data_IF_470438278894
#
_entry.id   IF_470438278894
#
_cell.length_a   1.000
_cell.length_b   1.000
_cell.length_c   1.000
_cell.angle_alpha   90.00
_cell.angle_beta   90.00
_cell.angle_gamma   90.00
#
_symmetry.space_group_name_H-M   'P 1'
#
loop_
_entity.id
_entity.type
_entity.pdbx_description
1 polymer ?
#
# COMPACT_ATOMS: atom_id res chain seq x y z
N UNK A 1 2.32 -21.86 -13.04
CA UNK A 1 2.95 -21.02 -12.41
C UNK A 1 4.39 -21.73 -11.66
N UNK A 2 5.12 -20.86 -12.28
CA UNK A 2 6.87 -21.67 -11.73
C UNK A 2 6.94 -21.30 -10.14
N UNK A 3 7.52 -22.12 -9.59
CA UNK A 3 7.69 -21.99 -8.23
C UNK A 3 8.41 -20.76 -8.02
N UNK A 4 8.10 -19.73 -6.73
CA UNK A 4 8.85 -18.10 -6.74
C UNK A 4 10.04 -17.91 -6.74
N UNK A 5 10.85 -19.01 -6.29
CA UNK A 5 12.16 -18.99 -6.16
C UNK A 5 13.07 -19.16 -7.04
N UNK A 6 12.33 -19.71 -8.58
CA UNK A 6 12.82 -19.92 -9.69
C UNK A 6 12.74 -18.56 -10.39
N UNK A 7 11.38 -17.82 -10.13
CA UNK A 7 11.23 -16.39 -10.58
C UNK A 7 11.98 -15.19 -9.61
N UNK A 8 12.68 -15.30 -8.37
CA UNK A 8 13.29 -14.38 -7.49
C UNK A 8 14.48 -14.46 -8.91
N UNK A 9 15.27 -15.88 -8.75
CA UNK A 9 16.68 -15.72 -9.32
C UNK A 9 16.79 -15.25 -11.49
N UNK A 10 15.49 -15.26 -11.73
CA UNK A 10 15.67 -14.45 -12.93
C UNK A 10 15.78 -12.99 -12.61
N UNK A 11 15.72 -12.65 -11.71
CA UNK A 11 16.22 -11.09 -11.78
C UNK A 11 17.02 -11.41 -10.63
N UNK A 12 17.82 -12.02 -9.59
CA UNK A 12 19.20 -12.06 -9.25
C UNK A 12 18.64 -11.56 -8.04
N UNK A 13 17.57 -12.19 -7.49
CA UNK A 13 17.08 -12.33 -5.92
C UNK A 13 17.83 -13.81 -4.93
N UNK A 14 18.15 -13.76 -4.46
CA UNK A 14 19.09 -15.07 -3.78
C UNK A 14 18.19 -15.17 -2.84
N UNK A 15 17.94 -16.81 -2.10
CA UNK A 15 17.26 -17.48 -1.77
C UNK A 15 16.97 -16.51 0.04
N UNK A 16 18.00 -16.73 -0.17
CA UNK A 16 18.23 -16.30 1.34
C UNK A 16 17.65 -14.64 1.78
N UNK A 17 17.10 -13.99 0.57
CA UNK A 17 16.44 -12.93 0.79
C UNK A 17 15.10 -12.72 0.52
N UNK A 18 14.50 -13.98 0.53
CA UNK A 18 12.89 -14.17 0.08
C UNK A 18 12.47 -14.56 1.86
N UNK A 19 11.57 -14.19 2.09
CA UNK A 19 10.66 -15.03 3.29
C UNK A 19 9.41 -15.41 2.31
N UNK A 20 8.98 -16.63 1.70
CA UNK A 20 8.22 -17.39 1.03
C UNK A 20 6.86 -17.47 2.16
N UNK A 21 5.89 -17.57 1.16
CA UNK A 21 4.26 -17.21 1.28
C UNK A 21 3.86 -18.38 0.44
N UNK A 22 4.09 -19.22 0.86
CA UNK A 22 3.64 -20.71 -0.44
C UNK A 22 4.61 -20.76 -1.39
N UNK A 23 4.28 -21.44 -2.25
CA UNK A 23 5.11 -21.59 -3.45
C UNK A 23 5.20 -20.93 -4.50
N UNK A 24 4.39 -20.12 -4.57
CA UNK A 24 4.13 -19.11 -5.83
C UNK A 24 4.35 -17.52 -5.19
N UNK A 25 4.43 -17.17 -3.81
CA UNK A 25 4.39 -15.69 -3.74
C UNK A 25 5.39 -15.39 -2.63
N UNK A 26 6.42 -14.68 -2.27
CA UNK A 26 6.89 -14.47 -1.36
C UNK A 26 7.03 -13.03 -0.72
N UNK A 27 7.87 -12.51 0.39
CA UNK A 27 8.31 -10.81 0.47
C UNK A 27 9.92 -10.98 0.17
N UNK A 28 10.23 -10.00 -0.10
CA UNK A 28 11.75 -9.97 0.03
C UNK A 28 12.23 -8.97 0.85
N UNK A 29 13.48 -9.69 1.67
CA UNK A 29 13.82 -8.71 2.36
C UNK A 29 14.19 -7.85 2.53
N UNK A 30 14.18 -6.66 2.87
CA UNK A 30 15.01 -5.04 2.84
C UNK A 30 16.48 -4.95 3.44
N UNK A 31 17.09 -6.28 3.63
CA UNK A 31 18.71 -6.51 3.45
C UNK A 31 19.04 -6.53 2.27
N UNK A 32 18.25 -6.83 1.35
CA UNK A 32 18.66 -6.85 -0.29
C UNK A 32 19.54 -5.51 -0.85
N UNK A 33 19.15 -4.55 -0.14
CA UNK A 33 19.49 -3.09 -0.55
C UNK A 33 20.68 -3.07 -0.14
N UNK A 34 21.53 -3.82 1.05
CA UNK A 34 22.84 -3.79 1.40
C UNK A 34 23.98 -4.20 -0.13
N UNK A 35 23.07 -5.39 -0.76
CA UNK A 35 24.04 -6.20 -1.74
C UNK A 35 23.77 -5.67 -3.12
N UNK A 36 22.60 -4.65 -3.45
CA UNK A 36 22.06 -4.01 -4.72
C UNK A 36 21.96 -2.35 -4.79
N UNK A 37 22.13 -1.75 -3.25
CA UNK A 37 21.66 -0.61 -3.58
C UNK A 37 22.98 0.27 -4.20
N UNK A 38 24.57 -0.04 -4.71
CA UNK A 38 25.37 0.69 -5.22
C UNK A 38 25.06 0.55 -6.47
N UNK A 39 24.04 -0.76 -6.78
CA UNK A 39 23.98 -1.02 -8.42
C UNK A 39 23.18 0.10 -9.88
N UNK A 40 23.91 0.35 -10.44
CA UNK A 40 22.97 1.13 -11.45
C UNK A 40 21.56 0.85 -11.46
N UNK A 41 20.92 1.97 -11.52
CA UNK A 41 19.46 1.99 -11.82
C UNK A 41 18.91 1.41 -13.47
N UNK A 42 18.22 0.19 -13.42
CA UNK A 42 17.32 0.15 -15.02
C UNK A 42 16.84 1.30 -15.37
N UNK A 43 16.30 0.78 -16.24
CA UNK A 43 15.17 2.17 -17.13
C UNK A 43 13.82 2.07 -15.97
N UNK A 44 13.22 3.09 -15.89
CA UNK A 44 11.56 3.27 -15.52
C UNK A 44 10.83 3.67 -16.52
N UNK A 45 9.86 2.75 -16.68
CA UNK A 45 8.93 2.97 -17.91
C UNK A 45 7.29 3.17 -16.75
N UNK A 46 6.85 4.35 -17.01
CA UNK A 46 5.56 4.63 -16.00
C UNK A 46 4.44 4.15 -17.61
N UNK A 47 3.46 3.60 -16.77
CA UNK A 47 2.19 3.22 -17.96
C UNK A 47 1.45 4.06 -17.10
N UNK A 48 0.46 4.85 -17.96
CA UNK A 48 -0.57 5.79 -17.96
C UNK A 48 -1.52 5.66 -18.82
N UNK A 49 -2.74 6.22 -19.10
CA UNK A 49 -3.88 6.54 -19.71
C UNK A 49 -4.13 7.59 -20.01
N UNK A 50 -5.59 7.68 -20.72
CA UNK A 50 -6.51 8.75 -20.91
C UNK A 50 -7.28 8.51 -19.76
N UNK A 51 -8.35 9.78 -19.83
CA UNK A 51 -9.08 10.03 -18.46
C UNK A 51 -9.64 8.65 -18.66
N UNK A 52 -10.11 7.94 -17.40
CA UNK A 52 -10.71 6.72 -17.43
C UNK A 52 -12.28 6.84 -18.01
N UNK A 53 -12.83 5.69 -18.75
CA UNK A 53 -14.21 5.72 -19.47
C UNK A 53 -15.18 4.38 -18.93
N UNK A 54 -16.15 4.52 -18.85
CA UNK A 54 -16.92 2.86 -19.06
C UNK A 54 -16.60 1.96 -19.58
N UNK A 55 -16.08 1.87 -20.48
CA UNK A 55 -15.26 1.03 -21.32
C UNK A 55 -13.98 0.11 -21.13
N UNK A 56 -13.39 1.13 -20.46
CA UNK A 56 -12.25 0.37 -19.66
C UNK A 56 -11.05 0.24 -20.42
N UNK A 57 -10.01 1.04 -20.17
CA UNK A 57 -8.92 1.41 -21.16
C UNK A 57 -7.84 0.15 -20.91
N UNK A 58 -7.63 -0.41 -19.72
CA UNK A 58 -6.86 -1.99 -19.79
C UNK A 58 -5.58 -1.76 -19.48
N UNK A 59 -5.30 -0.58 -18.74
CA UNK A 59 -4.10 -0.14 -18.70
C UNK A 59 -3.14 -0.99 -17.57
N UNK A 60 -3.30 -1.94 -16.64
CA UNK A 60 -2.62 -3.36 -15.80
C UNK A 60 -2.64 -3.88 -16.92
N UNK A 61 -3.46 -4.34 -17.69
CA UNK A 61 -3.19 -5.37 -18.62
C UNK A 61 -2.11 -5.17 -19.57
N UNK A 62 -1.57 -3.91 -19.90
CA UNK A 62 -0.61 -3.15 -20.64
C UNK A 62 0.42 -3.22 -19.83
N UNK A 63 0.35 -2.50 -18.98
CA UNK A 63 1.53 -3.00 -17.78
C UNK A 63 2.13 -4.12 -17.62
N UNK A 64 1.41 -5.28 -17.61
CA UNK A 64 1.74 -6.93 -17.80
C UNK A 64 1.90 -6.84 -19.02
N UNK A 65 1.55 -6.86 -19.67
CA UNK A 65 1.90 -7.04 -21.61
C UNK A 65 3.22 -6.39 -21.96
N UNK A 66 3.42 -5.55 -21.50
CA UNK A 66 4.68 -4.61 -21.97
C UNK A 66 5.75 -4.95 -21.49
N UNK A 67 5.93 -5.33 -19.70
CA UNK A 67 6.92 -6.57 -18.87
C UNK A 67 7.34 -7.84 -19.48
N UNK A 68 5.97 -8.28 -19.96
CA UNK A 68 6.24 -9.79 -20.84
C UNK A 68 6.86 -9.91 -22.20
N UNK A 69 6.17 -8.95 -23.02
CA UNK A 69 7.10 -8.34 -24.36
C UNK A 69 8.66 -8.00 -24.07
N UNK A 70 8.87 -6.96 -23.10
CA UNK A 70 10.32 -7.08 -22.95
C UNK A 70 11.48 -8.17 -22.27
N UNK A 71 10.27 -9.29 -21.66
CA UNK A 71 10.80 -10.61 -21.22
C UNK A 71 10.87 -10.87 -22.36
N UNK A 72 10.19 -11.44 -23.73
CA UNK A 72 10.18 -12.25 -24.53
C UNK A 72 11.29 -11.44 -25.53
N UNK A 73 11.49 -10.70 -25.70
CA UNK A 73 12.82 -9.61 -25.88
C UNK A 73 14.17 -9.97 -25.85
N UNK A 74 14.36 -10.72 -24.31
CA UNK A 74 15.61 -10.90 -24.13
C UNK A 74 16.03 -9.97 -23.13
N UNK A 75 15.33 -8.87 -22.68
CA UNK A 75 15.32 -8.06 -21.90
C UNK A 75 14.82 -8.25 -20.46
N UNK A 76 16.00 -8.13 -19.35
CA UNK A 76 15.71 -8.29 -18.78
C UNK A 76 14.76 -7.50 -17.36
N UNK A 77 13.52 -7.91 -17.32
CA UNK A 77 12.28 -6.63 -17.00
C UNK A 77 11.84 -7.66 -15.70
N UNK A 78 11.35 -6.16 -14.66
CA UNK A 78 9.70 -6.75 -14.00
C UNK A 78 9.29 -5.74 -13.85
N UNK A 79 7.90 -5.99 -12.88
CA UNK A 79 6.89 -4.87 -12.74
C UNK A 79 7.13 -4.80 -11.45
N UNK A 80 5.70 -3.50 -11.07
CA UNK A 80 4.74 -3.23 -9.99
C UNK A 80 3.43 -2.81 -10.47
N UNK A 81 2.37 -3.34 -9.88
CA UNK A 81 1.21 -2.91 -9.44
C UNK A 81 0.74 -2.56 -8.14
N UNK A 82 0.09 -2.14 -8.21
CA UNK A 82 -0.65 -1.91 -6.48
C UNK A 82 -1.74 -3.22 -6.33
N UNK A 83 -1.46 -3.27 -5.01
CA UNK A 83 -2.17 -4.76 -4.49
C UNK A 83 -4.05 -3.91 -4.38
N UNK A 84 -4.83 -4.37 -4.83
CA UNK A 84 -5.85 -4.22 -4.68
C UNK A 84 -6.92 -4.54 -3.38
N UNK A 85 -7.61 -3.64 -3.14
CA UNK A 85 -8.32 -3.99 -1.78
C UNK A 85 -10.05 -5.01 -1.76
N UNK A 86 -10.02 -5.71 -1.26
CA UNK A 86 -10.54 -6.97 -0.81
C UNK A 86 -12.03 -6.24 -1.12
N UNK A 87 -12.83 -5.47 -0.52
CA UNK A 87 -14.16 -4.86 -0.26
C UNK A 87 -14.39 -4.46 -2.01
N UNK A 88 -13.63 -3.74 -3.00
CA UNK A 88 -14.45 -3.32 -4.38
C UNK A 88 -14.49 -5.09 -5.04
N UNK A 89 -13.24 -6.07 -4.30
CA UNK A 89 -13.38 -7.57 -5.16
C UNK A 89 -14.38 -7.80 -5.14
N UNK A 90 -14.85 -8.40 -3.60
CA UNK A 90 -16.34 -8.94 -3.43
C UNK A 90 -17.73 -8.05 -3.59
N UNK A 91 -17.22 -7.07 -4.37
CA UNK A 91 -18.75 -6.38 -4.95
C UNK A 91 -18.61 -6.97 -6.49
N UNK A 92 -18.64 -5.29 -7.37
CA UNK A 92 -19.26 -5.40 -8.48
C UNK A 92 -17.59 -5.26 -9.03
N UNK A 93 -16.73 -4.77 -8.89
CA UNK A 93 -15.07 -4.39 -9.52
C UNK A 93 -14.47 -5.88 -9.90
N UNK A 94 -13.63 -6.10 -11.26
CA UNK A 94 -12.95 -6.50 -11.90
C UNK A 94 -11.51 -6.69 -10.63
N UNK A 95 -10.72 -7.76 -10.78
CA UNK A 95 -9.24 -8.14 -10.04
C UNK A 95 -8.50 -7.26 -10.35
N UNK A 96 -7.63 -6.46 -9.96
CA UNK A 96 -6.70 -5.71 -10.22
C UNK A 96 -5.58 -6.20 -10.93
N UNK A 97 -5.45 -7.46 -11.21
CA UNK A 97 -4.50 -8.22 -11.64
C UNK A 97 -4.49 -8.19 -13.33
N UNK A 98 -5.23 -7.71 -13.44
CA UNK A 98 -4.90 -7.37 -15.23
C UNK A 98 -5.72 -8.22 -15.72
N UNK A 99 -5.96 -9.10 -17.16
CA UNK A 99 -6.72 -9.40 -17.82
C UNK A 99 -6.19 -10.64 -19.03
N UNK A 100 -7.03 -11.75 -19.37
CA UNK A 100 -6.58 -12.23 -20.68
C UNK A 100 -5.59 -13.15 -20.46
N UNK A 101 -4.53 -13.07 -21.29
CA UNK A 101 -2.80 -13.68 -21.36
C UNK A 101 -2.10 -12.83 -20.47
N UNK A 102 -2.22 -11.93 -20.02
CA UNK A 102 -1.52 -10.73 -19.77
C UNK A 102 -1.61 -10.58 -18.05
N UNK A 103 -1.41 -11.37 -16.89
CA UNK A 103 -2.04 -11.37 -15.62
C UNK A 103 -0.86 -11.64 -14.71
N UNK A 104 -1.47 -11.06 -13.71
CA UNK A 104 -0.41 -11.50 -12.55
C UNK A 104 -1.21 -12.22 -11.98
N UNK A 105 -0.23 -13.60 -11.35
CA UNK A 105 -1.07 -14.38 -10.86
C UNK A 105 0.29 -15.18 -9.65
N UNK A 106 -0.32 -15.80 -8.53
CA UNK A 106 -1.79 -16.23 -8.34
C UNK A 106 -2.84 -15.30 -7.89
N UNK A 107 -3.87 -14.89 -9.11
CA UNK A 107 -4.34 -13.86 -8.85
C UNK A 107 -5.83 -13.83 -7.44
N UNK A 108 -6.06 -15.11 -7.45
CA UNK A 108 -6.78 -15.49 -6.25
C UNK A 108 -6.44 -14.93 -4.83
N UNK A 109 -4.94 -15.20 -4.42
CA UNK A 109 -4.41 -14.37 -3.69
C UNK A 109 -4.15 -12.73 -3.52
N UNK A 110 -4.13 -12.75 -4.84
CA UNK A 110 -3.86 -11.29 -4.58
C UNK A 110 -4.75 -10.28 -4.58
N UNK A 111 -5.96 -10.82 -5.09
CA UNK A 111 -7.52 -10.14 -5.05
C UNK A 111 -8.08 -10.60 -3.57
N UNK A 112 -7.35 -11.43 -2.68
CA UNK A 112 -8.09 -11.75 -1.65
C UNK A 112 -7.31 -11.27 -0.20
N UNK A 113 -6.69 -11.78 0.57
CA UNK A 113 -5.51 -11.72 1.71
C UNK A 113 -4.27 -11.57 1.17
N UNK A 114 -4.05 -12.31 0.24
CA UNK A 114 -2.23 -11.97 -0.07
C UNK A 114 -1.31 -12.58 0.62
N UNK A 115 -1.37 -11.13 1.18
CA UNK A 115 0.85 -11.53 2.42
C UNK A 115 0.05 -10.57 3.96
N UNK A 116 -1.62 -10.30 4.01
CA UNK A 116 -2.03 -9.91 4.99
C UNK A 116 -1.21 -7.91 4.93
N UNK A 117 -1.04 -7.25 3.77
CA UNK A 117 -0.49 -6.38 3.85
C UNK A 117 -1.76 -5.24 4.47
N UNK A 118 -2.61 -5.35 3.59
CA UNK A 118 -4.27 -4.60 4.26
C UNK A 118 -4.48 -5.05 5.25
N UNK A 119 -4.41 -6.08 5.90
CA UNK A 119 -4.68 -6.36 6.94
C UNK A 119 -3.73 -5.79 8.53
N UNK A 120 -2.39 -5.54 7.74
CA UNK A 120 -1.22 -4.83 8.85
C UNK A 120 -1.64 -3.42 9.50
N UNK A 121 -1.88 -2.62 7.53
CA UNK A 121 -2.45 -0.98 7.77
C UNK A 121 -3.73 -1.26 8.45
N UNK A 122 -5.20 -1.77 8.23
CA UNK A 122 -6.30 -1.51 9.20
C UNK A 122 -6.40 -1.85 10.75
N UNK A 123 -5.16 -2.69 10.88
CA UNK A 123 -4.91 -2.92 12.27
C UNK A 123 -3.99 -1.69 13.03
N UNK A 124 -2.65 -1.41 12.24
CA UNK A 124 -1.86 -0.12 12.90
C UNK A 124 -3.18 1.43 12.61
N UNK A 125 -3.37 1.41 11.92
CA UNK A 125 -4.60 2.78 12.00
C UNK A 125 -5.67 2.37 12.63
N UNK A 126 -6.57 1.86 13.36
CA UNK A 126 -7.22 1.68 14.02
C UNK A 126 -6.48 1.55 15.16
N UNK A 127 -5.73 1.03 15.40
CA UNK A 127 -4.35 0.91 16.82
C UNK A 127 -4.69 2.11 17.01
N UNK A 128 -4.18 3.27 16.19
CA UNK A 128 -4.03 4.74 16.34
C UNK A 128 -5.56 5.17 16.71
N UNK A 129 -6.64 5.09 16.05
CA UNK A 129 -7.80 5.35 16.60
C UNK A 129 -8.00 4.81 17.99
N UNK A 130 -7.90 3.50 18.75
CA UNK A 130 -8.57 3.06 19.70
C UNK A 130 -7.41 3.64 20.82
N UNK A 131 -6.15 4.01 20.50
CA UNK A 131 -5.27 4.87 21.61
C UNK A 131 -5.72 6.15 22.06
N UNK A 132 -6.30 7.17 20.44
CA UNK A 132 -6.77 8.58 20.40
C UNK A 132 -8.18 8.48 21.54
N UNK A 133 -9.05 7.26 21.59
CA UNK A 133 -10.24 7.20 22.14
C UNK A 133 -9.67 6.79 23.55
N UNK A 134 -8.76 5.94 23.92
CA UNK A 134 -8.10 6.05 25.33
C UNK A 134 -7.82 6.88 25.92
N UNK A 135 -7.13 8.02 25.38
CA UNK A 135 -6.23 8.72 25.66
C UNK A 135 -7.68 9.56 26.12
N UNK A 136 -8.43 9.91 25.17
CA UNK A 136 -9.94 11.00 26.04
C UNK A 136 -10.37 10.30 27.05
N UNK A 137 -10.35 9.14 26.78
CA UNK A 137 -11.31 8.42 27.78
C UNK A 137 -10.56 8.58 29.50
N UNK A 138 -8.92 8.59 29.54
CA UNK A 138 -8.04 8.29 30.35
C UNK A 138 -7.87 9.81 31.39
N UNK A 139 -8.91 10.97 30.95
CA UNK A 139 -8.27 12.14 31.24
C UNK A 139 -8.07 13.01 30.20
N UNK A 140 -8.17 12.68 29.40
CA UNK A 140 -7.44 13.47 27.69
C UNK A 140 -6.21 14.94 28.13
N UNK A 141 -5.45 14.51 28.69
CA UNK A 141 -4.15 15.56 29.27
C UNK A 141 -3.57 16.41 27.82
N UNK A 142 -4.61 16.06 26.36
CA UNK A 142 -3.91 17.19 25.56
C UNK A 142 -5.60 18.31 25.02
N UNK A 143 -6.69 18.03 25.92
CA UNK A 143 -7.88 18.55 25.87
C UNK A 143 -8.35 18.78 24.49
N UNK A 144 -8.10 17.57 24.24
CA UNK A 144 -8.57 17.17 22.48
C UNK A 144 -10.34 17.36 22.70
N UNK A 145 -10.58 18.05 21.24
CA UNK A 145 -12.03 18.52 21.21
C UNK A 145 -12.32 17.30 20.20
N UNK A 146 -13.42 16.64 20.70
CA UNK A 146 -14.04 15.20 20.35
C UNK A 146 -15.06 15.67 18.95
N UNK A 147 -15.52 16.90 18.70
CA UNK A 147 -15.52 17.40 17.21
C UNK A 147 -15.07 17.83 16.05
N UNK A 148 -13.27 18.10 16.88
CA UNK A 148 -12.20 17.83 15.89
C UNK A 148 -11.23 16.67 15.74
N UNK A 149 -11.87 15.67 15.77
CA UNK A 149 -10.75 14.59 15.21
C UNK A 149 -11.20 14.28 13.96
N UNK A 150 -9.96 14.28 13.04
CA UNK A 150 -9.51 14.23 11.90
C UNK A 150 -9.09 12.60 11.39
N UNK A 151 -8.89 11.85 12.17
CA UNK A 151 -8.22 10.45 12.17
C UNK A 151 -9.74 9.49 12.09
N UNK A 152 -10.21 8.98 11.13
CA UNK A 152 -10.97 8.14 10.92
C UNK A 152 -10.70 6.86 11.49
N UNK A 153 -11.82 5.41 11.21
CA UNK A 153 -11.13 4.44 11.58
C UNK A 153 -11.82 3.92 10.05
N UNK A 154 -10.84 2.56 10.06
CA UNK A 154 -10.67 1.74 8.54
C UNK A 154 -11.55 0.30 9.00
N UNK A 155 -11.76 -0.15 7.82
CA UNK A 155 -12.07 -1.44 7.08
C UNK A 155 -11.89 -1.71 5.95
N UNK A 156 -11.23 -2.86 5.23
CA UNK A 156 -11.49 -2.98 3.73
C UNK A 156 -12.16 -3.84 3.29
N UNK A 157 -13.66 -3.25 3.58
CA UNK A 157 -15.13 -3.27 3.15
C UNK A 157 -15.71 -2.56 2.41
N UNK A 158 -16.45 -2.71 1.44
CA UNK A 158 -17.33 -2.08 0.96
C UNK A 158 -18.37 -2.04 1.98
N UNK A 159 -18.69 -0.93 3.32
CA UNK A 159 -19.72 -1.10 3.88
C UNK A 159 -20.55 0.64 3.73
N UNK A 160 -21.43 0.77 2.85
CA UNK A 160 -21.66 2.16 3.41
C UNK A 160 -22.40 2.95 4.27
N UNK A 161 -22.83 2.29 5.72
CA UNK A 161 -22.96 2.22 6.67
C UNK A 161 -22.84 2.98 7.74
N UNK A 162 -21.33 2.55 7.55
CA UNK A 162 -19.91 3.30 8.24
C UNK A 162 -19.51 4.71 8.27
N UNK A 163 -20.01 5.33 7.14
CA UNK A 163 -19.37 6.27 6.82
C UNK A 163 -19.68 7.62 7.56
N UNK A 164 -20.90 7.70 8.33
CA UNK A 164 -21.19 8.33 9.48
C UNK A 164 -21.76 7.42 10.99
N UNK A 165 -20.53 7.40 11.94
CA UNK A 165 -21.65 6.54 13.43
C UNK A 165 -21.21 7.65 14.15
N UNK A 166 -22.35 6.93 15.49
CA UNK A 166 -21.70 7.34 16.94
C UNK A 166 -20.67 6.18 17.64
N UNK A 167 -19.60 6.45 18.35
CA UNK A 167 -18.80 5.96 18.82
C UNK A 167 -19.46 6.71 20.39
N UNK A 168 -18.36 5.14 21.26
CA UNK A 168 -18.60 5.85 22.49
C UNK A 168 -19.55 5.69 23.47
N UNK A 169 -20.95 5.24 22.80
CA UNK A 169 -22.28 5.07 23.57
C UNK A 169 -21.92 3.66 24.64
N UNK A 170 -22.80 3.89 25.77
CA UNK A 170 -23.18 2.79 26.34
C UNK A 170 -22.95 3.25 28.12
N UNK A 171 -22.58 4.58 28.40
CA UNK A 171 -22.24 5.09 29.42
C UNK A 171 -20.75 5.03 29.80
N UNK A 172 -20.71 5.98 31.37
CA UNK A 172 -19.04 5.84 31.94
C UNK A 172 -18.11 5.11 31.70
N UNK A 173 -18.80 3.94 31.68
CA UNK A 173 -17.59 2.84 31.57
C UNK A 173 -17.41 2.41 30.10
N UNK A 174 -17.71 2.93 29.08
CA UNK A 174 -17.35 2.49 27.54
C UNK A 174 -17.40 3.58 26.34
N UNK A 175 -16.85 4.76 26.87
CA UNK A 175 -16.01 5.65 26.13
C UNK A 175 -16.57 7.05 26.25
N UNK A 176 -16.32 7.94 25.54
CA UNK A 176 -16.65 9.15 25.30
C UNK A 176 -18.00 9.78 23.99
N UNK A 177 -18.95 9.88 23.95
CA UNK A 177 -19.53 9.41 22.63
C UNK A 177 -18.95 11.03 21.58
N UNK A 178 -19.17 11.00 20.25
CA UNK A 178 -18.98 11.29 19.47
C UNK A 178 -18.99 10.78 17.84
N UNK A 179 -18.93 11.96 17.23
CA UNK A 179 -19.10 11.21 15.43
C UNK A 179 -18.02 10.99 15.22
N UNK A 180 -17.57 9.33 14.32
CA UNK A 180 -16.52 9.30 13.73
C UNK A 180 -17.09 8.72 12.19
N UNK A 181 -15.96 8.65 11.65
CA UNK A 181 -16.19 7.57 10.23
C UNK A 181 -16.07 6.22 10.04
N UNK A 182 -15.73 5.40 9.38
CA UNK A 182 -15.12 4.42 8.21
C UNK A 182 -15.13 4.71 6.84
N UNK A 183 -13.23 4.93 6.93
CA UNK A 183 -12.91 4.72 5.18
C UNK A 183 -12.77 3.31 5.25
N UNK A 184 -12.50 3.12 3.94
CA UNK A 184 -11.40 1.88 3.02
C UNK A 184 -9.97 1.98 3.26
N UNK A 185 -9.60 0.77 3.83
CA UNK A 185 -8.15 0.69 3.94
C UNK A 185 -7.26 1.59 3.26
N UNK A 186 -7.35 1.51 1.86
CA UNK A 186 -6.72 1.88 0.71
C UNK A 186 -6.52 3.10 0.95
N UNK A 187 -7.36 3.84 1.65
CA UNK A 187 -7.96 5.46 1.79
C UNK A 187 -6.99 5.96 3.24
N UNK A 188 -6.31 4.99 4.04
CA UNK A 188 -5.60 5.22 4.84
C UNK A 188 -4.20 6.37 4.80
N UNK A 189 -4.11 7.07 5.33
CA UNK A 189 -2.64 7.94 5.24
C UNK A 189 -1.61 6.76 5.57
N UNK A 190 -1.30 5.90 6.22
CA UNK A 190 -0.83 4.84 6.09
C UNK A 190 -0.08 4.19 5.62
N UNK A 191 -1.23 4.16 4.44
CA UNK A 191 -1.19 3.39 3.53
C UNK A 191 -0.16 4.14 2.49
N UNK A 192 -0.49 5.78 2.20
CA UNK A 192 0.45 6.40 1.65
C UNK A 192 1.68 6.80 2.20
N UNK A 193 1.83 6.78 3.28
CA UNK A 193 3.12 6.76 4.20
C UNK A 193 3.89 5.22 3.70
N UNK A 194 3.74 4.32 3.86
CA UNK A 194 3.82 2.87 3.98
C UNK A 194 4.72 2.80 2.58
N UNK A 195 3.84 3.34 1.24
CA UNK A 195 4.34 3.46 -0.52
C UNK A 195 5.18 4.47 -0.46
N UNK A 196 5.63 5.65 0.17
CA UNK A 196 6.17 6.65 0.08
C UNK A 196 7.65 6.60 1.24
N UNK A 197 7.26 5.62 1.93
CA UNK A 197 8.73 5.36 3.07
C UNK A 197 9.83 4.56 2.38
N UNK A 198 11.02 4.59 2.46
CA UNK A 198 12.09 3.90 1.91
C UNK A 198 12.50 3.21 2.81
N UNK A 199 12.25 2.63 4.14
CA UNK A 199 12.56 1.55 4.99
C UNK A 199 11.98 1.73 6.71
N UNK A 200 12.06 1.08 7.54
CA UNK A 200 10.97 1.42 8.96
C UNK A 200 11.59 2.69 9.51
N UNK A 201 13.05 3.67 9.80
CA UNK A 201 12.93 4.19 9.93
C UNK A 201 12.40 5.60 9.47
N UNK A 202 12.02 6.07 8.25
CA UNK A 202 11.64 6.68 7.60
C UNK A 202 9.89 6.63 7.97
N UNK A 203 9.51 5.58 7.67
CA UNK A 203 8.00 5.12 8.19
C UNK A 203 7.51 5.64 9.39
N UNK A 204 8.86 5.53 10.41
CA UNK A 204 8.34 6.14 11.74
C UNK A 204 8.44 7.62 11.93
N UNK A 205 9.30 7.96 11.40
CA UNK A 205 9.15 9.72 10.93
C UNK A 205 8.03 10.22 10.58
N UNK A 206 7.55 10.05 9.57
CA UNK A 206 6.37 9.86 8.62
C UNK A 206 5.13 9.59 9.57
N UNK A 207 5.18 8.40 10.64
CA UNK A 207 3.83 8.19 11.92
C UNK A 207 3.85 9.46 12.63
N UNK A 208 5.19 9.75 12.87
CA UNK A 208 5.43 11.30 13.94
C UNK A 208 4.26 12.07 13.61
N UNK A 209 4.75 12.62 12.86
CA UNK A 209 3.75 13.63 11.69
C UNK A 209 2.43 13.66 11.83
N UNK A 210 1.44 12.36 12.00
CA UNK A 210 0.32 12.35 11.81
C UNK A 210 -0.57 12.95 12.53
N UNK A 211 -1.38 14.04 11.88
CA UNK A 211 -2.02 14.61 12.87
C UNK A 211 -3.40 14.09 13.28
N UNK A 212 -3.89 13.59 13.99
CA UNK A 212 -4.99 12.59 14.76
C UNK A 212 -6.11 13.90 14.76
N UNK A 213 -6.53 14.74 15.64
CA UNK A 213 -7.23 15.50 16.11
C UNK A 213 -6.53 17.02 16.29
N UNK A 214 -7.71 17.76 17.08
CA UNK A 214 -7.23 19.28 17.54
C UNK A 214 -7.99 19.42 19.35
N UNK A 215 -6.74 20.05 19.99
CA UNK A 215 -7.42 20.62 20.65
C UNK A 215 -8.55 21.64 20.94
N UNK A 216 -9.09 22.07 21.88
CA UNK A 216 -10.44 23.39 22.22
C UNK A 216 -9.34 24.55 21.65
N UNK A 217 -8.18 24.32 21.68
CA UNK A 217 -7.46 25.80 21.47
C UNK A 217 -6.81 25.10 20.17
N UNK A 218 -7.19 25.01 19.10
CA UNK A 218 -6.94 24.75 17.52
C UNK A 218 -5.63 23.84 17.37
N UNK A 219 -5.16 23.17 18.71
CA UNK A 219 -3.33 22.97 18.46
C UNK A 219 -3.37 21.35 17.93
N UNK A 220 -2.70 20.97 16.98
CA UNK A 220 -2.66 20.12 16.22
C UNK A 220 -1.76 18.40 17.58
N UNK A 221 -2.81 17.24 17.36
CA UNK A 221 -2.43 15.95 18.10
C UNK A 221 -1.94 15.53 17.21
N UNK A 222 -0.57 14.94 17.73
CA UNK A 222 0.32 14.37 16.26
C UNK A 222 0.59 12.67 17.39
N UNK A 223 -0.09 11.53 16.63
CA UNK A 223 0.28 10.22 16.71
C UNK A 223 1.80 9.96 17.30
N UNK A 224 2.96 11.06 17.57
CA UNK A 224 3.70 10.86 18.61
C UNK A 224 3.61 10.89 19.67
N UNK A 225 2.43 12.52 20.11
CA UNK A 225 1.97 12.79 21.31
C UNK A 225 0.93 11.48 21.60
N UNK A 226 0.16 10.57 21.21
CA UNK A 226 0.04 9.61 21.51
C UNK A 226 0.41 8.37 22.00
N UNK A 227 2.13 8.36 22.06
CA UNK A 227 3.06 7.18 22.14
C UNK A 227 2.69 6.02 21.29
N UNK A 228 2.45 6.45 19.98
CA UNK A 228 1.71 5.05 18.90
C UNK A 228 2.28 4.81 17.98
N UNK A 229 3.47 5.89 17.74
CA UNK A 229 4.63 5.06 16.62
C UNK A 229 5.19 4.20 16.38
N UNK A 230 5.82 3.68 17.75
CA UNK A 230 6.44 2.11 17.54
C UNK A 230 5.65 1.02 17.77
N UNK A 231 4.22 1.30 18.07
CA UNK A 231 3.33 0.60 17.96
C UNK A 231 2.87 -0.15 16.48
N UNK A 232 2.51 1.22 16.33
CA UNK A 232 2.49 0.64 14.87
C UNK A 232 3.33 0.75 13.44
N UNK A 233 4.31 1.01 13.75
CA UNK A 233 5.66 0.77 13.44
C UNK A 233 6.21 -1.12 13.63
N UNK A 234 5.73 -1.46 14.36
CA UNK A 234 5.73 -2.99 14.71
C UNK A 234 4.58 -4.13 14.13
N UNK A 235 3.43 -3.70 13.91
CA UNK A 235 2.49 -3.79 13.46
C UNK A 235 2.87 -3.88 11.43
N UNK A 236 3.81 -3.18 11.07
CA UNK A 236 4.20 -2.44 9.68
C UNK A 236 5.08 -3.75 9.44
N UNK A 237 6.02 -4.51 10.53
CA UNK A 237 7.26 -4.92 9.92
C UNK A 237 7.66 -5.97 8.95
N UNK A 238 6.45 -6.47 8.87
CA UNK A 238 6.40 -7.99 7.50
C UNK A 238 5.76 -6.87 6.32
N UNK A 239 4.69 -5.99 6.82
CA UNK A 239 4.32 -5.63 5.28
C UNK A 239 4.50 -3.98 4.40
N UNK A 240 5.75 -3.68 4.99
CA UNK A 240 6.60 -2.85 4.72
C UNK A 240 8.08 -3.62 3.47
N UNK A 241 7.87 -4.87 3.41
CA UNK A 241 8.35 -5.52 2.52
C UNK A 241 7.73 -6.16 1.32
N UNK A 242 8.51 -6.04 -0.14
CA UNK A 242 7.40 -6.23 -1.16
C UNK A 242 7.21 -7.55 -1.62
N UNK A 243 6.28 -7.37 -1.90
CA UNK A 243 5.86 -8.89 -2.56
C UNK A 243 6.23 -9.31 -4.01
N UNK A 244 6.67 -10.46 -4.01
CA UNK A 244 7.15 -11.04 -5.23
C UNK A 244 6.00 -12.06 -5.91
N UNK A 245 5.78 -11.76 -6.79
CA UNK A 245 4.77 -12.76 -7.35
C UNK A 245 5.42 -12.60 -9.00
N UNK A 246 4.26 -13.36 -10.08
CA UNK A 246 5.11 -13.49 -11.52
C UNK A 246 3.59 -13.50 -12.55
N UNK A 247 3.70 -12.88 -13.73
CA UNK A 247 2.52 -13.08 -14.59
C UNK A 247 2.64 -14.48 -14.93
N UNK A 248 1.46 -14.40 -15.91
CA UNK A 248 1.16 -15.86 -16.61
C UNK A 248 2.05 -16.36 -17.47
N UNK A 249 3.55 -15.34 -18.02
CA UNK A 249 4.78 -16.35 -18.58
C UNK A 249 5.91 -16.28 -17.56
N UNK A 250 5.76 -16.04 -16.50
CA UNK A 250 6.61 -15.98 -15.16
C UNK A 250 7.64 -15.01 -15.45
N UNK A 251 7.00 -13.80 -15.54
CA UNK A 251 7.94 -12.27 -15.67
C UNK A 251 7.37 -11.70 -14.24
N UNK A 252 8.99 -11.56 -12.88
CA UNK A 252 9.10 -11.57 -11.81
C UNK A 252 8.18 -10.45 -11.95
N UNK A 253 7.04 -10.32 -10.88
CA UNK A 253 5.91 -8.81 -10.83
C UNK A 253 6.30 -8.53 -9.00
N UNK A 254 6.26 -7.42 -8.35
CA UNK A 254 6.06 -6.48 -7.45
C UNK A 254 4.64 -6.37 -7.47
N UNK A 255 3.78 -6.83 -6.21
CA UNK A 255 2.60 -6.35 -6.08
C UNK A 255 2.87 -5.45 -4.24
N UNK A 256 2.71 -4.60 -4.26
CA UNK A 256 2.63 -3.75 -3.04
C UNK A 256 2.09 -2.48 -2.79
N UNK A 257 1.79 -2.10 -2.13
CA UNK A 257 1.27 -0.86 -2.01
C UNK A 257 -0.18 -0.88 -2.40
N UNK A 258 -1.26 0.05 -1.98
CA UNK A 258 -2.27 0.40 -2.99
C UNK A 258 -2.82 1.83 -2.66
N UNK A 259 -2.49 2.77 -2.43
CA UNK A 259 -3.31 3.90 -1.87
C UNK A 259 -3.81 4.30 -3.41
N UNK A 260 -5.34 5.08 -2.70
CA UNK A 260 -5.81 5.83 -3.34
C UNK A 260 -4.91 7.31 -4.68
N UNK A 261 -5.69 6.96 -6.09
CA UNK A 261 -5.29 8.14 -6.64
C UNK A 261 -5.86 9.34 -6.79
N UNK A 262 -6.86 9.82 -6.13
CA UNK A 262 -7.47 11.25 -6.05
C UNK A 262 -6.87 11.85 -4.56
N UNK A 263 -7.40 11.37 -3.27
CA UNK A 263 -6.82 11.36 -2.01
C UNK A 263 -5.10 11.31 -1.90
N UNK A 264 -4.68 10.44 -2.83
CA UNK A 264 -3.21 10.24 -2.45
C UNK A 264 -2.65 9.91 -3.86
N UNK A 265 -1.31 9.68 -3.98
CA UNK A 265 -0.41 9.45 -5.25
C UNK A 265 -0.75 7.93 -6.05
N UNK A 266 -1.70 7.58 -5.91
CA UNK A 266 -1.84 6.65 -6.69
C UNK A 266 -1.41 5.59 -6.88
N UNK A 267 -0.25 5.17 -6.33
CA UNK A 267 0.92 4.07 -7.26
C UNK A 267 1.37 3.07 -6.45
N UNK A 268 2.07 1.98 -6.54
CA UNK A 268 2.86 0.97 -5.98
C UNK A 268 3.80 1.75 -4.96
N UNK A 269 4.58 0.55 -3.63
CA UNK A 269 5.69 1.16 -3.55
C UNK A 269 6.87 2.04 -3.93
N UNK A 270 7.28 3.01 -2.86
CA UNK A 270 8.81 3.31 -4.01
C UNK A 270 9.79 2.41 -3.45
N UNK A 271 9.49 1.46 -2.07
CA UNK A 271 10.41 -0.09 -2.24
C UNK A 271 10.45 -0.65 -3.07
N UNK A 272 9.20 -1.23 -3.34
CA UNK A 272 9.36 -2.01 -5.27
C UNK A 272 10.34 -2.08 -5.83
N UNK A 273 9.65 0.10 -6.29
CA UNK A 273 10.13 0.41 -7.25
C UNK A 273 11.54 0.25 -6.92
N UNK A 274 12.20 1.16 -6.45
CA UNK A 274 13.24 0.89 -5.86
C UNK A 274 14.27 -0.38 -6.43
N UNK A 275 14.07 -1.14 -5.37
CA UNK A 275 13.93 -2.71 -5.64
C UNK A 275 14.40 -3.25 -6.87
N UNK A 276 13.10 -3.01 -7.79
CA UNK A 276 13.38 -3.66 -9.22
C UNK A 276 14.29 -2.78 -9.82
N UNK A 277 13.79 -1.44 -10.04
CA UNK A 277 15.20 -0.54 -11.30
C UNK A 277 16.55 -1.66 -10.01
N UNK A 278 17.20 -1.74 -8.80
CA UNK A 278 18.34 -2.53 -8.67
C UNK A 278 18.33 -4.03 -9.45
N UNK A 279 17.43 -4.20 -10.03
CA UNK A 279 17.33 -5.93 -10.43
C UNK A 279 17.48 -6.17 -11.62
N UNK A 280 16.47 -5.54 -12.26
CA UNK A 280 16.16 -5.44 -13.50
C UNK A 280 16.49 -4.25 -14.48
N UNK A 281 16.78 -4.75 -15.74
CA UNK A 281 17.29 -3.76 -16.86
C UNK A 281 16.34 -2.85 -17.24
N UNK A 282 14.99 -3.09 -17.21
CA UNK A 282 13.78 -2.73 -17.39
C UNK A 282 12.42 -2.74 -15.89
N UNK A 283 11.98 -1.48 -15.58
CA UNK A 283 11.35 -1.90 -14.29
C UNK A 283 9.74 -0.75 -15.19
N UNK A 284 9.04 -1.64 -15.35
CA UNK A 284 7.72 -1.59 -15.89
C UNK A 284 6.58 -1.05 -14.57
N UNK A 285 6.13 0.12 -14.47
CA UNK A 285 5.14 0.59 -13.43
C UNK A 285 4.06 1.67 -13.98
N UNK A 286 3.15 1.56 -12.71
CA UNK A 286 2.17 2.45 -13.21
C UNK A 286 1.27 3.56 -12.06
N UNK A 287 0.47 4.57 -12.64
CA UNK A 287 -0.20 5.12 -11.99
C UNK A 287 -1.52 5.14 -11.81
N UNK A 288 -2.43 5.32 -10.89
CA UNK A 288 -3.87 5.10 -10.99
C UNK A 288 -4.45 6.28 -11.66
N UNK A 289 -5.67 6.45 -12.14
CA UNK A 289 -6.64 7.28 -13.05
C UNK A 289 -5.66 7.45 -14.23
N UNK A 290 -6.00 8.66 -14.91
CA UNK A 290 -5.26 9.10 -16.14
C UNK A 290 -3.98 9.96 -15.76
N UNK A 291 -3.54 10.47 -17.23
CA UNK A 291 -2.25 11.23 -16.86
C UNK A 291 -2.20 12.49 -16.07
N UNK A 292 -3.64 13.17 -16.16
CA UNK A 292 -3.99 14.14 -15.26
C UNK A 292 -3.88 14.06 -14.31
N UNK A 293 -4.23 12.98 -13.05
CA UNK A 293 -3.75 12.37 -11.68
C UNK A 293 -2.88 11.80 -11.97
N UNK A 294 -2.75 10.60 -12.33
CA UNK A 294 -2.15 9.49 -11.39
C UNK A 294 -0.55 9.53 -12.27
N UNK A 295 -0.16 9.94 -12.93
CA UNK A 295 1.11 10.67 -13.59
C UNK A 295 1.71 12.07 -13.08
N UNK A 296 0.42 12.36 -13.62
CA UNK A 296 1.47 14.34 -12.90
C UNK A 296 1.89 13.69 -11.11
N UNK A 297 0.98 13.05 -10.10
CA UNK A 297 1.52 12.59 -9.13
C UNK A 297 2.99 12.23 -9.10
N UNK A 298 3.09 10.75 -10.25
CA UNK A 298 3.77 9.92 -9.97
C UNK A 298 5.33 11.11 -10.37
N UNK A 299 5.16 11.78 -10.89
CA UNK A 299 6.24 13.20 -11.49
C UNK A 299 6.87 14.03 -10.47
N UNK A 300 5.50 14.30 -9.87
CA UNK A 300 6.02 15.33 -8.74
C UNK A 300 5.47 15.17 -7.36
N UNK A 301 5.01 13.64 -7.05
CA UNK A 301 5.51 13.59 -5.26
C UNK A 301 6.06 12.44 -5.16
N UNK A 302 6.24 11.09 -6.28
CA UNK A 302 6.56 9.71 -6.24
C UNK A 302 8.14 9.85 -6.80
N UNK A 303 8.35 10.78 -8.17
CA UNK A 303 9.90 10.91 -8.09
C UNK A 303 10.43 11.80 -7.25
N UNK A 304 10.04 12.97 -6.69
CA UNK A 304 10.96 13.33 -6.27
C UNK A 304 11.59 13.23 -4.53
#
# INVERSE_FOLDING_TARGET
MKNITSVARDIGIRENELIPWGEYKAKVSLDIFKRVGKKKNGKLILVTTTNPTFEGEGKTTITIGLAQALARLGKKACLAIREPSIGPVMGVKGGGTGGGRCQVLPAEDINLHFTGDMHAISSAHNLLSALLDNHIFHGDAFHIDPRYIVWPRVMDMNDRNLRNVVVGLGGPKHGVPHQDRFSITAASEIMAILCLSEGMEELKKRFENIIVAYSYDEEPITAKQLNAVGAMAALLKDAIKPNLVQTTEGVPAFVHGGPFANIAHGTSSILATKLGLKLADYFVTEAGFGTDLGAEKFFNIVCR
#
